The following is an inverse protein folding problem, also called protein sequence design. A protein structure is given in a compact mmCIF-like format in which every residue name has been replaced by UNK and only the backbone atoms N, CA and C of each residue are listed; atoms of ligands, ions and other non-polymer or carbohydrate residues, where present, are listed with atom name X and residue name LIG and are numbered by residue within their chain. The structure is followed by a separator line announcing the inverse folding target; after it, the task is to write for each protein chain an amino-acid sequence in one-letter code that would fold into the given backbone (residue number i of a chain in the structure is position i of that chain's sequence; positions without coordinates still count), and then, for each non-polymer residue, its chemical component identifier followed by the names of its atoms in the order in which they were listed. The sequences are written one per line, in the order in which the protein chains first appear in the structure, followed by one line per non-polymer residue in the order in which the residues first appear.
data_IF_593915814039
#
_entry.id   IF_593915814039
#
_cell.length_a   1.000
_cell.length_b   1.000
_cell.length_c   1.000
_cell.angle_alpha   90.00
_cell.angle_beta   90.00
_cell.angle_gamma   90.00
#
_symmetry.space_group_name_H-M   'P 1'
#
loop_
_entity.id
_entity.type
_entity.pdbx_description
1 polymer ?
#
# COMPACT_ATOMS: atom_id res chain seq x y z
N UNK A 1 -11.49 -3.02 -1.42
CA UNK A 1 -10.13 -2.25 -1.51
C UNK A 1 -10.38 -0.52 -1.95
N UNK A 2 -11.46 -0.02 -2.39
CA UNK A 2 -12.40 0.71 -2.75
C UNK A 2 -13.09 1.62 -1.62
N UNK A 3 -13.24 1.07 -0.79
CA UNK A 3 -13.54 1.37 0.79
C UNK A 3 -12.75 2.44 1.36
N UNK A 4 -11.45 1.99 1.49
CA UNK A 4 -10.44 2.20 2.01
C UNK A 4 -10.01 3.72 1.50
N UNK A 5 -10.13 3.69 -0.26
CA UNK A 5 -9.92 4.56 -0.44
C UNK A 5 -10.64 5.73 -0.53
N UNK A 6 -11.98 5.12 -0.09
CA UNK A 6 -13.28 6.51 -0.09
C UNK A 6 -13.75 6.78 1.63
N UNK A 7 -13.19 6.18 2.40
CA UNK A 7 -12.60 6.46 3.61
C UNK A 7 -11.35 7.87 4.01
N UNK A 8 -10.22 6.94 2.97
CA UNK A 8 -8.97 7.74 3.31
C UNK A 8 -9.12 9.66 2.35
N UNK A 9 -10.59 9.49 1.81
CA UNK A 9 -10.48 11.19 0.86
C UNK A 9 -11.56 11.61 1.84
N UNK A 10 -12.39 11.17 2.43
CA UNK A 10 -13.29 11.41 4.05
C UNK A 10 -12.14 12.41 4.61
N UNK A 11 -11.37 11.60 5.21
CA UNK A 11 -10.57 11.93 6.36
C UNK A 11 -9.37 12.54 6.15
N UNK A 12 -8.78 12.79 5.06
CA UNK A 12 -7.22 12.69 5.06
C UNK A 12 -7.42 13.81 3.78
N UNK A 13 -6.77 14.76 3.68
CA UNK A 13 -6.32 15.95 2.37
C UNK A 13 -6.08 15.08 1.17
N UNK A 14 -6.75 15.75 0.22
CA UNK A 14 -6.53 14.54 -1.10
C UNK A 14 -5.02 14.07 -1.66
N UNK A 15 -3.94 15.11 -1.28
CA UNK A 15 -2.44 14.49 -1.25
C UNK A 15 -1.81 13.21 -0.91
N UNK A 16 -2.93 13.74 0.42
CA UNK A 16 -2.43 12.04 1.39
C UNK A 16 -3.33 10.83 0.99
N UNK A 17 -4.09 10.56 0.30
CA UNK A 17 -4.79 9.72 -0.16
C UNK A 17 -3.86 8.72 -0.61
N UNK A 18 -4.30 7.44 -0.66
CA UNK A 18 -3.10 6.55 -1.28
C UNK A 18 -3.88 6.75 -2.69
N UNK A 19 -2.68 6.22 -3.39
CA UNK A 19 -3.32 5.99 -5.41
C UNK A 19 -3.49 4.97 -5.62
N UNK A 20 -3.30 3.70 -4.51
CA UNK A 20 -3.04 2.21 -5.40
C UNK A 20 -3.19 1.71 -3.75
N UNK A 21 -4.22 0.53 -3.40
CA UNK A 21 -4.72 -0.25 -2.49
C UNK A 21 -4.61 -1.85 -2.64
N UNK A 22 -3.69 -2.51 -1.99
CA UNK A 22 -3.16 -3.86 -1.86
C UNK A 22 -3.81 -4.85 -0.91
N UNK A 23 -4.68 -5.33 -0.98
CA UNK A 23 -5.16 -6.59 -0.19
C UNK A 23 -3.74 -7.51 -0.18
N UNK A 24 -3.27 -7.71 0.91
CA UNK A 24 -2.54 -8.81 0.50
C UNK A 24 -2.75 -10.02 1.65
N UNK A 25 -2.90 -10.82 1.82
CA UNK A 25 -3.34 -12.44 2.58
C UNK A 25 -2.27 -11.74 3.65
N UNK A 26 -1.16 -11.64 3.95
CA UNK A 26 -0.80 -11.64 5.04
C UNK A 26 0.50 -11.06 4.76
N UNK A 27 0.97 -9.97 5.35
CA UNK A 27 2.42 -8.98 6.05
C UNK A 27 3.25 -9.73 5.63
N UNK A 28 4.61 -9.49 4.93
CA UNK A 28 6.21 -10.08 5.15
C UNK A 28 6.56 -10.19 6.64
N UNK A 29 7.28 -10.43 7.87
CA UNK A 29 7.80 -9.97 8.75
C UNK A 29 8.77 -10.83 8.78
N UNK A 30 9.73 -9.64 9.18
CA UNK A 30 11.14 -10.34 9.85
C UNK A 30 11.19 -11.50 11.39
N UNK A 31 12.23 -11.75 11.70
CA UNK A 31 12.14 -13.03 12.43
C UNK A 31 11.92 -12.21 13.84
N UNK A 32 11.86 -10.95 14.23
CA UNK A 32 11.21 -10.42 15.19
C UNK A 32 9.53 -9.90 15.04
N UNK A 33 8.83 -10.42 14.45
CA UNK A 33 7.53 -10.22 13.61
C UNK A 33 7.46 -8.58 13.21
N UNK A 34 8.56 -7.65 12.96
CA UNK A 34 8.26 -6.58 12.31
C UNK A 34 8.14 -6.81 11.02
N UNK A 35 7.01 -5.88 10.50
CA UNK A 35 6.68 -5.70 8.92
C UNK A 35 7.77 -5.43 8.38
N UNK A 36 8.37 -6.45 7.37
CA UNK A 36 9.16 -5.90 6.56
C UNK A 36 8.83 -5.10 5.17
N UNK A 37 9.35 -3.90 5.22
CA UNK A 37 8.98 -2.82 4.27
C UNK A 37 9.34 -3.27 2.88
N UNK A 38 10.77 -3.71 2.87
CA UNK A 38 11.90 -4.12 1.90
C UNK A 38 11.32 -4.76 0.78
N UNK A 39 10.82 -5.89 1.91
CA UNK A 39 10.23 -7.11 0.80
C UNK A 39 8.61 -6.34 0.24
N UNK A 40 8.09 -6.01 1.07
CA UNK A 40 6.91 -5.18 0.23
C UNK A 40 7.04 -4.12 -0.91
N UNK A 41 8.14 -3.37 -1.14
CA UNK A 41 8.30 -2.37 -2.00
C UNK A 41 9.04 -3.26 -3.15
N UNK A 42 9.87 -4.37 -3.18
CA UNK A 42 10.57 -5.85 -3.83
C UNK A 42 9.38 -5.68 -4.27
N UNK A 43 8.22 -6.77 -3.77
CA UNK A 43 7.02 -7.07 -4.55
C UNK A 43 6.41 -6.27 -5.09
N UNK A 44 6.20 -4.70 -4.69
CA UNK A 44 5.31 -3.92 -5.17
C UNK A 44 6.33 -3.36 -6.24
N UNK A 45 7.40 -3.42 -6.37
CA UNK A 45 9.02 -2.62 -7.62
C UNK A 45 8.12 -1.79 -8.54
N UNK A 46 6.60 -2.71 -9.53
CA UNK A 46 6.64 -2.35 -10.77
C UNK A 46 4.76 -1.33 -10.41
N UNK A 47 4.45 -1.66 -9.17
CA UNK A 47 3.14 -0.94 -8.96
C UNK A 47 2.61 0.10 -9.43
N UNK A 48 3.54 1.40 -9.82
CA UNK A 48 3.36 2.31 -9.67
C UNK A 48 3.83 2.68 -10.98
N UNK A 49 4.71 1.50 -12.42
CA UNK A 49 4.98 2.31 -13.51
C UNK A 49 3.94 2.84 -14.03
N UNK A 50 3.23 4.16 -14.32
CA UNK A 50 2.63 4.70 -14.87
C UNK A 50 3.15 4.67 -16.26
N UNK A 51 2.03 4.08 -17.02
CA UNK A 51 1.77 4.20 -18.79
C UNK A 51 1.56 5.23 -18.79
N UNK A 52 2.11 6.24 -19.82
CA UNK A 52 1.73 7.40 -20.55
C UNK A 52 0.71 6.83 -21.77
#
# INVERSE_FOLDING_TARGET
PEDVIAHAKAELANFKVPKLVHVAKALPRNTMGKVQKKALREELAGAFSGTA
#
